data_IF_907032638139
#
_entry.id   IF_907032638139
#
_cell.length_a   1.000
_cell.length_b   1.000
_cell.length_c   1.000
_cell.angle_alpha   90.00
_cell.angle_beta   90.00
_cell.angle_gamma   90.00
#
_symmetry.space_group_name_H-M   'P 1'
#
loop_
_entity.id
_entity.type
_entity.pdbx_description
1 polymer ?
#
# COMPACT_ATOMS: atom_id res chain seq x y z
N UNK A 1 17.86 -9.09 6.45
CA UNK A 1 16.75 -9.13 7.30
C UNK A 1 15.38 -9.24 7.04
N UNK A 2 14.86 -9.67 7.62
CA UNK A 2 12.87 -9.74 7.22
C UNK A 2 12.54 -8.90 7.38
N UNK A 3 11.71 -8.42 6.24
CA UNK A 3 10.48 -6.84 6.88
C UNK A 3 9.17 -7.97 7.24
N UNK A 4 8.58 -7.17 8.07
CA UNK A 4 7.89 -7.73 9.05
C UNK A 4 6.11 -6.91 8.15
N UNK A 5 5.50 -7.19 7.78
CA UNK A 5 3.88 -6.71 7.47
C UNK A 5 3.40 -6.28 9.15
N UNK A 6 3.26 -7.28 9.76
CA UNK A 6 2.29 -7.64 10.76
C UNK A 6 3.02 -8.59 12.26
N UNK A 7 3.04 -8.29 13.21
CA UNK A 7 2.72 -9.09 14.29
C UNK A 7 1.55 -9.37 15.54
N UNK A 8 1.54 -10.27 15.94
CA UNK A 8 0.26 -10.28 16.39
C UNK A 8 0.39 -11.17 17.93
N UNK A 9 -0.03 -10.91 19.13
CA UNK A 9 -0.39 -12.08 19.97
C UNK A 9 -1.74 -12.76 19.50
N UNK A 10 -1.52 -13.97 19.71
CA UNK A 10 -2.82 -15.38 19.92
C UNK A 10 -3.89 -14.66 21.05
N UNK A 11 -4.72 -15.70 21.30
CA UNK A 11 -5.64 -15.51 22.23
C UNK A 11 -5.40 -15.59 24.04
N UNK A 12 -3.97 -16.03 23.79
CA UNK A 12 -3.39 -16.14 25.01
C UNK A 12 -2.50 -15.40 25.36
N UNK A 13 -2.34 -14.56 24.64
CA UNK A 13 -1.38 -13.34 24.83
C UNK A 13 0.44 -13.78 24.33
N UNK A 14 0.17 -15.08 23.45
CA UNK A 14 1.52 -15.33 22.92
C UNK A 14 1.65 -14.67 21.76
N UNK A 15 3.11 -14.09 21.14
CA UNK A 15 3.35 -13.87 20.33
C UNK A 15 3.36 -14.89 19.27
N UNK A 16 2.38 -14.94 18.37
CA UNK A 16 2.46 -15.85 16.73
C UNK A 16 3.47 -15.22 16.14
N UNK A 17 4.64 -16.69 14.87
CA UNK A 17 5.44 -16.31 13.68
C UNK A 17 5.06 -14.90 12.88
N UNK A 18 6.06 -13.84 13.10
CA UNK A 18 5.70 -12.57 12.20
C UNK A 18 5.19 -12.67 10.81
N UNK A 19 4.30 -12.01 10.97
CA UNK A 19 3.44 -12.16 8.92
C UNK A 19 4.65 -11.58 8.35
N UNK A 20 5.46 -12.22 7.40
CA UNK A 20 6.95 -11.20 6.48
C UNK A 20 5.91 -10.40 5.55
N UNK A 21 6.93 -9.68 5.18
CA UNK A 21 6.25 -8.56 3.88
C UNK A 21 5.84 -8.92 2.84
N UNK A 22 7.24 -9.35 2.64
CA UNK A 22 6.98 -10.54 1.15
C UNK A 22 5.40 -11.32 1.23
N UNK A 23 5.83 -12.27 2.28
CA UNK A 23 4.04 -13.33 1.53
C UNK A 23 2.87 -12.53 1.82
N UNK A 24 2.99 -11.64 2.87
CA UNK A 24 1.94 -10.58 3.32
C UNK A 24 1.71 -10.02 1.74
N UNK A 25 2.52 -9.09 0.87
CA UNK A 25 2.26 -8.47 -0.50
C UNK A 25 1.78 -9.91 -1.64
N UNK A 26 2.29 -10.85 -1.81
CA UNK A 26 2.20 -11.52 -2.88
C UNK A 26 1.06 -12.49 -2.37
N UNK A 27 0.52 -12.91 -1.02
CA UNK A 27 -0.62 -13.48 -0.45
C UNK A 27 -2.02 -12.23 -0.87
N UNK A 28 -1.70 -11.07 -0.15
CA UNK A 28 -2.91 -10.68 -0.79
C UNK A 28 -3.08 -9.82 -2.12
N UNK A 29 -1.89 -9.67 -3.08
CA UNK A 29 -1.93 -9.81 -4.78
C UNK A 29 -2.65 -10.74 -5.44
N UNK A 30 -2.50 -12.22 -4.66
CA UNK A 30 -3.14 -13.09 -5.37
C UNK A 30 -4.72 -13.26 -4.99
N UNK A 31 -4.88 -12.43 -3.44
CA UNK A 31 -6.61 -12.43 -3.62
C UNK A 31 -7.05 -11.65 -4.25
N UNK A 32 -6.61 -10.38 -4.55
CA UNK A 32 -6.88 -8.90 -5.19
C UNK A 32 -7.14 -9.85 -6.57
N UNK A 33 -6.03 -10.01 -6.99
CA UNK A 33 -5.64 -10.82 -8.48
C UNK A 33 -7.46 -11.35 -8.53
N UNK A 34 -7.03 -12.32 -7.73
CA UNK A 34 -8.91 -13.63 -8.48
C UNK A 34 -10.01 -13.03 -7.88
N UNK A 35 -9.69 -11.71 -7.15
CA UNK A 35 -10.98 -11.22 -7.02
C UNK A 35 -11.53 -10.23 -8.32
N UNK A 36 -10.62 -9.76 -8.55
CA UNK A 36 -10.75 -8.94 -10.10
C UNK A 36 -10.52 -9.63 -11.41
N UNK A 37 -10.04 -11.08 -11.39
CA UNK A 37 -10.52 -11.59 -12.26
C UNK A 37 -11.97 -11.80 -13.38
N UNK A 38 -12.71 -11.59 -12.50
CA UNK A 38 -14.60 -11.82 -12.46
C UNK A 38 -15.06 -10.67 -13.42
N UNK A 39 -13.87 -9.37 -13.48
CA UNK A 39 -13.86 -8.01 -13.87
C UNK A 39 -12.82 -8.10 -15.36
N UNK A 40 -12.26 -9.18 -15.79
CA UNK A 40 -11.03 -8.87 -16.35
C UNK A 40 -10.05 -8.32 -16.28
N UNK A 41 -9.84 -8.01 -14.59
CA UNK A 41 -8.81 -6.75 -14.01
C UNK A 41 -7.92 -7.81 -13.42
N UNK A 42 -7.67 -8.53 -13.35
CA UNK A 42 -6.27 -9.71 -12.59
C UNK A 42 -5.25 -9.19 -12.79
N UNK A 43 -4.77 -8.15 -13.73
CA UNK A 43 -3.03 -7.38 -13.80
C UNK A 43 -3.43 -6.24 -12.40
N UNK A 44 -4.94 -5.14 -12.53
CA UNK A 44 -5.16 -4.45 -11.71
C UNK A 44 -5.29 -4.84 -10.28
N UNK A 45 -5.71 -5.69 -9.86
CA UNK A 45 -5.91 -6.80 -8.86
C UNK A 45 -4.43 -6.79 -8.06
N UNK A 46 -3.82 -7.62 -9.16
CA UNK A 46 -2.62 -7.50 -8.33
C UNK A 46 -1.78 -6.97 -8.41
N UNK A 47 -1.54 -5.30 -8.87
CA UNK A 47 -0.77 -4.68 -8.61
C UNK A 47 -1.35 -3.65 -7.67
N UNK A 48 -2.63 -3.72 -7.43
CA UNK A 48 -3.27 -2.85 -6.04
C UNK A 48 -2.47 -4.04 -5.08
N UNK A 49 -2.67 -4.91 -5.08
CA UNK A 49 -2.25 -5.99 -3.78
C UNK A 49 -0.82 -5.61 -3.43
N UNK A 50 -0.07 -5.87 -4.45
CA UNK A 50 1.45 -5.18 -4.21
C UNK A 50 2.30 -4.50 -3.88
N UNK A 51 1.30 -3.31 -3.75
CA UNK A 51 1.69 -1.94 -3.84
C UNK A 51 0.76 -0.75 -2.63
N UNK A 52 -0.07 -1.98 -1.77
CA UNK A 52 -0.92 -1.19 -0.84
C UNK A 52 -0.30 -1.10 0.67
N UNK A 53 0.89 -2.24 1.16
CA UNK A 53 1.57 -2.01 2.19
C UNK A 53 3.45 -1.45 1.36
N UNK A 54 3.26 -1.19 0.66
CA UNK A 54 4.77 -1.38 -0.29
C UNK A 54 5.69 -0.32 1.00
N UNK A 55 5.07 0.34 1.48
CA UNK A 55 5.73 1.64 2.50
C UNK A 55 6.21 0.90 3.62
N UNK A 56 6.01 -0.15 3.77
CA UNK A 56 6.22 -0.69 5.15
C UNK A 56 7.54 -1.38 4.82
N UNK A 57 7.67 -1.36 3.53
CA UNK A 57 9.30 -2.22 3.02
C UNK A 57 10.57 -1.03 3.56
N UNK A 58 10.60 -0.28 4.28
CA UNK A 58 11.10 1.02 4.02
C UNK A 58 11.78 0.99 5.54
N UNK A 59 12.63 1.16 5.68
CA UNK A 59 13.79 1.20 7.23
C UNK A 59 12.84 1.74 8.56
N UNK A 60 12.61 3.26 8.07
CA UNK A 60 12.37 3.81 8.89
C UNK A 60 10.76 3.58 9.59
N UNK A 61 9.80 2.70 8.60
CA UNK A 61 8.73 1.37 9.06
C UNK A 61 9.11 0.45 9.95
N UNK A 62 10.09 -0.44 9.63
CA UNK A 62 10.32 -1.30 10.17
C UNK A 62 10.88 -0.91 11.91
N UNK A 63 11.68 0.01 11.86
CA UNK A 63 12.35 0.60 12.40
C UNK A 63 11.29 1.23 13.81
N UNK A 64 9.78 2.03 13.47
CA UNK A 64 8.78 1.77 14.00
C UNK A 64 7.80 1.13 14.36
N UNK A 65 7.98 0.14 13.64
CA UNK A 65 7.03 -1.38 14.09
C UNK A 65 7.99 -2.34 15.50
N UNK A 66 9.88 -2.22 15.33
CA UNK A 66 10.39 -2.79 16.36
C UNK A 66 10.24 -2.14 17.68
N UNK A 67 9.93 -0.19 17.81
CA UNK A 67 9.72 0.17 18.57
C UNK A 67 8.49 0.50 19.40
N UNK A 68 7.26 0.33 18.70
CA UNK A 68 6.00 0.15 19.25
C UNK A 68 5.54 -0.77 19.32
N UNK A 69 5.62 -2.33 18.67
CA UNK A 69 5.15 -3.72 18.67
C UNK A 69 5.14 -4.31 19.89
N UNK A 70 6.09 -4.23 20.83
CA UNK A 70 6.09 -5.03 22.15
C UNK A 70 6.82 -6.27 21.52
N UNK A 71 6.62 -6.54 20.13
CA UNK A 71 7.38 -7.72 19.83
C UNK A 71 8.66 -8.23 19.84
N UNK A 72 8.98 -7.34 20.19
CA UNK A 72 10.96 -7.02 20.02
C UNK A 72 11.65 -6.94 21.79
N UNK A 73 10.61 -5.96 22.14
CA UNK A 73 10.96 -5.67 23.77
C UNK A 73 9.96 -4.98 24.47
N UNK A 74 9.86 -6.03 25.40
CA UNK A 74 8.44 -5.52 26.15
C UNK A 74 8.51 -4.30 26.97
N UNK A 75 9.57 -3.85 27.16
CA UNK A 75 9.67 -2.57 27.82
C UNK A 75 9.39 -1.47 26.46
N UNK A 76 8.82 -1.96 25.52
CA UNK A 76 8.39 -0.59 24.57
C UNK A 76 7.25 -0.05 24.87
N UNK A 77 7.23 0.64 25.90
CA UNK A 77 6.30 1.60 26.56
C UNK A 77 6.38 3.04 25.71
N UNK A 78 5.40 3.34 25.18
CA UNK A 78 5.17 4.53 24.51
C UNK A 78 4.78 5.48 24.78
N UNK A 79 5.43 6.07 25.44
CA UNK A 79 5.50 7.76 26.19
C UNK A 79 6.21 8.72 25.11
N UNK A 80 5.07 9.12 24.61
CA UNK A 80 5.70 10.23 23.73
C UNK A 80 6.05 10.24 22.14
N UNK A 81 5.99 9.36 21.94
CA UNK A 81 6.37 8.87 20.48
C UNK A 81 5.02 9.34 19.36
N UNK A 82 5.43 9.64 18.27
CA UNK A 82 4.67 10.59 17.35
C UNK A 82 3.47 9.06 16.61
N UNK A 83 2.58 10.12 16.17
CA UNK A 83 0.72 9.38 15.80
C UNK A 83 1.67 7.90 14.81
N UNK A 84 0.21 7.25 14.13
CA UNK A 84 0.32 6.35 13.22
C UNK A 84 1.49 6.35 11.89
N UNK A 85 2.55 5.60 11.78
CA UNK A 85 3.61 5.75 10.96
C UNK A 85 2.77 6.04 9.25
N UNK A 86 2.69 6.91 8.69
CA UNK A 86 2.18 6.15 7.04
C UNK A 86 3.10 5.74 6.44
N UNK A 87 2.27 4.62 5.29
CA UNK A 87 3.12 3.50 4.84
C UNK A 87 2.38 3.67 3.57
N UNK A 88 0.79 3.89 3.47
CA UNK A 88 0.14 3.66 2.05
C UNK A 88 0.65 5.02 1.35
N UNK A 89 0.85 6.05 1.52
CA UNK A 89 1.35 7.15 0.49
C UNK A 89 2.23 6.79 -0.04
N UNK A 90 3.51 5.82 0.38
CA UNK A 90 4.87 5.55 -0.09
C UNK A 90 4.33 4.40 -1.24
N UNK A 91 3.67 3.29 -0.78
CA UNK A 91 2.91 2.64 -1.97
C UNK A 91 2.06 3.24 -3.65
N UNK A 92 1.46 3.99 -3.18
CA UNK A 92 0.88 4.91 -4.02
C UNK A 92 1.93 5.79 -4.86
N UNK A 93 3.23 6.81 -3.79
CA UNK A 93 3.85 7.16 -4.91
C UNK A 93 4.73 6.42 -5.85
N UNK A 94 4.74 5.03 -5.14
CA UNK A 94 5.89 3.77 -5.77
C UNK A 94 4.90 3.56 -7.12
N UNK A 95 3.93 3.20 -7.06
CA UNK A 95 3.24 2.86 -8.29
C UNK A 95 2.43 3.98 -9.29
N UNK A 96 2.82 5.31 -9.15
CA UNK A 96 2.83 6.01 -10.01
C UNK A 96 4.12 6.19 -10.38
N UNK A 97 4.92 6.26 -9.63
CA UNK A 97 6.35 6.40 -10.34
C UNK A 97 6.91 5.01 -11.47
N UNK A 98 6.46 3.76 -11.60
CA UNK A 98 6.45 2.73 -12.39
C UNK A 98 5.63 2.45 -13.23
N UNK A 99 4.16 3.25 -13.12
CA UNK A 99 3.14 2.77 -14.01
C UNK A 99 2.69 4.15 -14.48
N UNK A 100 3.51 5.50 -14.44
CA UNK A 100 2.87 6.50 -14.69
C UNK A 100 1.19 7.17 -14.60
N UNK A 101 1.12 8.56 -14.75
CA UNK A 101 -0.01 8.77 -14.11
C UNK A 101 -1.52 8.61 -14.85
N UNK A 102 -1.62 7.24 -15.54
CA UNK A 102 -3.02 6.61 -16.18
C UNK A 102 -2.68 5.60 -15.18
N UNK A 103 -2.54 4.60 -15.82
CA UNK A 103 -2.56 3.24 -14.65
C UNK A 103 -2.32 3.50 -13.31
N UNK A 104 -1.10 3.79 -13.04
CA UNK A 104 -0.02 3.94 -11.49
C UNK A 104 -1.27 5.29 -11.00
N UNK A 105 -1.71 5.97 -11.46
CA UNK A 105 -2.62 7.27 -10.70
C UNK A 105 -3.63 6.33 -10.33
N UNK A 106 -4.51 5.62 -11.08
CA UNK A 106 -5.56 4.58 -10.20
C UNK A 106 -5.41 4.14 -9.45
N UNK A 107 -4.15 3.24 -9.64
CA UNK A 107 -4.14 2.35 -8.58
C UNK A 107 -3.34 3.34 -6.95
N UNK A 108 -2.51 4.33 -7.31
CA UNK A 108 -2.53 5.68 -6.66
C UNK A 108 -3.18 5.44 -5.38
N UNK A 109 -4.37 6.08 -6.06
CA UNK A 109 -5.86 6.19 -5.21
C UNK A 109 -6.48 5.22 -4.09
N UNK A 110 -6.17 3.69 -4.66
CA UNK A 110 -6.56 2.59 -3.99
C UNK A 110 -5.94 2.55 -2.86
N UNK A 111 -4.56 2.42 -3.35
CA UNK A 111 -3.23 2.59 -2.18
C UNK A 111 -3.26 3.48 -1.40
N UNK A 112 -3.62 4.64 -1.69
CA UNK A 112 -3.70 5.76 -0.56
C UNK A 112 -4.79 5.95 0.21
N UNK A 113 -5.98 5.47 -0.57
CA UNK A 113 -7.13 5.23 0.64
C UNK A 113 -7.12 4.16 1.22
N UNK A 114 -6.26 2.98 1.26
CA UNK A 114 -6.79 2.01 2.28
C UNK A 114 -7.14 1.99 3.49
N UNK A 115 -6.98 2.78 4.28
CA UNK A 115 -6.98 3.27 5.66
C UNK A 115 -8.49 4.17 5.94
N UNK A 116 -8.45 5.13 4.86
CA UNK A 116 -9.09 6.06 5.17
C UNK A 116 -9.98 6.61 4.33
N UNK A 117 -10.29 5.91 3.25
CA UNK A 117 -10.88 5.85 2.14
C UNK A 117 -10.54 7.17 1.10
N UNK A 118 -11.03 7.14 0.10
CA UNK A 118 -10.67 7.48 -1.23
C UNK A 118 -10.25 9.38 -0.73
N UNK A 119 -8.97 10.22 -1.29
CA UNK A 119 -8.98 11.12 -0.87
C UNK A 119 -9.58 11.66 -2.34
N UNK A 120 -9.54 13.24 -2.20
CA UNK A 120 -9.63 14.18 -3.11
C UNK A 120 -8.36 14.75 -4.17
N UNK A 121 -8.18 14.82 -5.02
CA UNK A 121 -7.43 15.00 -6.16
C UNK A 121 -6.43 15.94 -5.48
N UNK A 122 -7.45 17.50 -5.79
CA UNK A 122 -6.82 18.40 -5.06
C UNK A 122 -7.69 19.12 -4.44
N UNK A 123 -7.08 19.85 -3.26
CA UNK A 123 -8.14 20.41 -2.63
C UNK A 123 -9.25 21.40 -2.56
N UNK A 124 -9.90 21.63 -2.05
CA UNK A 124 -10.90 22.73 -1.98
C UNK A 124 -10.27 23.57 -1.26
N UNK A 125 -10.73 24.69 -1.13
CA UNK A 125 -10.44 25.60 -0.19
C UNK A 125 -10.89 25.10 1.36
N UNK A 126 -9.36 24.83 2.07
CA UNK A 126 -9.64 23.95 3.41
C UNK A 126 -8.70 22.82 3.18
N UNK A 127 -9.23 21.79 2.44
CA UNK A 127 -8.64 20.31 2.20
C UNK A 127 -6.94 20.35 2.25
N UNK A 128 -6.09 21.62 1.84
CA UNK A 128 -5.04 21.30 1.08
C UNK A 128 -4.11 20.41 1.58
N UNK A 129 -3.80 20.29 2.99
CA UNK A 129 -2.59 18.92 3.04
C UNK A 129 -3.22 17.35 3.10
N UNK A 130 -4.66 17.33 2.89
CA UNK A 130 -5.12 15.85 2.89
C UNK A 130 -5.48 15.20 1.30
N UNK A 131 -5.09 15.86 0.36
CA UNK A 131 -5.60 15.88 -1.32
C UNK A 131 -4.09 14.50 -1.50
N UNK A 132 -5.01 14.03 -2.25
CA UNK A 132 -3.55 12.77 -2.83
C UNK A 132 -2.41 13.43 -3.58
N UNK A 133 -2.73 15.20 -4.65
CA UNK A 133 -1.82 15.30 -5.02
C UNK A 133 -0.78 16.21 -4.13
N UNK A 134 -1.09 16.85 -3.28
CA UNK A 134 -0.38 17.32 -2.15
C UNK A 134 0.26 16.20 -1.15
N UNK A 135 -0.26 15.62 -0.88
CA UNK A 135 0.81 13.94 -0.39
C UNK A 135 1.56 13.48 -1.19
N UNK A 136 1.39 13.43 -2.48
CA UNK A 136 2.24 12.43 -3.56
C UNK A 136 3.45 13.81 -3.63
N UNK A 137 3.41 14.85 -3.65
CA UNK A 137 4.06 15.87 -4.12
C UNK A 137 5.15 16.17 -2.98
N UNK A 138 5.24 15.85 -1.95
CA UNK A 138 5.64 16.08 -0.37
C UNK A 138 6.02 14.72 0.14
N UNK A 139 6.12 13.56 -0.48
CA UNK A 139 6.23 12.35 0.16
C UNK A 139 8.10 12.15 -0.34
N UNK A 140 9.07 12.12 0.05
CA UNK A 140 10.40 11.78 0.10
C UNK A 140 10.78 10.60 1.31
N UNK A 141 11.72 9.67 -0.14
CA UNK A 141 11.82 8.78 1.15
C UNK A 141 11.16 6.93 0.01
N UNK A 142 11.17 6.86 -1.01
CA UNK A 142 10.12 6.48 -2.02
C UNK A 142 11.25 5.19 -2.23
N UNK A 143 12.53 5.74 -2.68
CA UNK A 143 13.50 4.87 -2.96
C UNK A 143 14.02 3.79 -1.77
N UNK A 144 13.86 4.29 -0.95
CA UNK A 144 13.82 3.32 1.00
C UNK A 144 13.25 2.34 0.72
N UNK A 145 12.15 2.19 0.21
CA UNK A 145 11.52 0.50 -0.30
C UNK A 145 12.51 -0.15 -0.85
N UNK A 146 12.61 -1.13 0.02
CA UNK A 146 13.06 -2.23 -0.78
C UNK A 146 13.44 -2.80 -1.87
N UNK A 147 13.95 -3.76 -2.32
CA UNK A 147 14.15 -3.47 -4.01
C UNK A 147 13.54 -4.82 -4.46
N UNK A 148 13.02 -5.79 -3.80
CA UNK A 148 11.57 -7.03 -4.13
C UNK A 148 10.67 -6.33 -4.35
N UNK A 149 9.78 -5.52 -3.80
CA UNK A 149 8.75 -5.02 -4.10
C UNK A 149 9.08 -3.96 -5.27
N UNK A 150 9.97 -2.94 -5.47
CA UNK A 150 9.89 -2.57 -6.93
C UNK A 150 9.99 -3.42 -7.88
N UNK A 151 10.37 -4.58 -7.73
CA UNK A 151 10.74 -5.39 -8.91
C UNK A 151 9.74 -5.87 -8.99
N UNK A 152 9.00 -6.61 -7.75
CA UNK A 152 7.60 -7.22 -7.80
C UNK A 152 6.33 -6.04 -8.63
N UNK A 153 6.24 -4.90 -8.07
CA UNK A 153 5.36 -4.10 -8.82
C UNK A 153 5.78 -3.98 -10.14
N UNK A 154 6.94 -3.93 -10.49
CA UNK A 154 6.91 -3.28 -11.93
C UNK A 154 6.88 -4.60 -12.72
N UNK A 155 7.24 -5.75 -12.32
CA UNK A 155 6.91 -6.42 -13.37
C UNK A 155 5.04 -7.11 -13.50
N UNK A 156 4.42 -6.30 -12.36
CA UNK A 156 2.99 -6.25 -12.97
C UNK A 156 2.65 -5.34 -13.93
N UNK A 157 1.96 -5.66 -15.30
CA UNK A 157 1.79 -4.73 -16.14
C UNK A 157 0.19 -4.94 -16.75
N UNK A 158 -0.68 -4.10 -16.15
CA UNK A 158 -1.90 -4.36 -16.87
C UNK A 158 -1.83 -3.51 -18.29
N UNK A 159 -2.29 -4.57 -19.26
CA UNK A 159 -2.33 -4.27 -20.40
C UNK A 159 -3.78 -3.77 -21.14
N UNK A 160 -4.41 -4.51 -20.22
CA UNK A 160 -5.58 -3.70 -20.78
C UNK A 160 -6.44 -2.81 -20.10
N UNK A 161 -7.50 -2.10 -20.44
CA UNK A 161 -8.22 -0.82 -20.05
C UNK A 161 -8.92 -1.94 -19.03
N UNK A 162 -9.89 -1.53 -17.41
CA UNK A 162 -10.30 -2.65 -16.57
C UNK A 162 -12.10 -2.73 -17.59
N UNK A 163 -13.09 -3.59 -17.04
CA UNK A 163 -14.13 -4.30 -17.69
C UNK A 163 -14.65 -3.14 -18.38
N UNK A 164 -15.69 -2.85 -19.21
CA UNK A 164 -16.36 -1.54 -19.58
C UNK A 164 -17.55 -2.41 -19.60
N UNK A 165 -18.52 -2.33 -18.28
CA UNK A 165 -20.10 -2.86 -18.36
C UNK A 165 -20.89 -2.94 -19.61
N UNK A 166 -20.75 -2.08 -19.82
CA UNK A 166 -21.91 -2.14 -21.50
C UNK A 166 -21.21 -0.95 -22.31
N UNK A 167 -21.90 -1.12 -23.73
CA UNK A 167 -21.40 -0.22 -24.73
C UNK A 167 -21.83 1.33 -24.43
N UNK A 168 -21.02 2.31 -24.19
CA UNK A 168 -21.78 3.92 -23.68
C UNK A 168 -21.90 4.31 -21.89
N UNK A 169 -21.02 3.42 -21.31
CA UNK A 169 -20.99 3.33 -19.96
C UNK A 169 -19.68 3.24 -19.88
N UNK A 170 -18.92 3.93 -18.93
CA UNK A 170 -17.50 5.04 -18.48
C UNK A 170 -16.97 3.54 -18.35
N UNK A 171 -15.28 3.57 -18.25
CA UNK A 171 -14.12 2.02 -17.35
C UNK A 171 -14.85 2.19 -15.92
N UNK A 172 -15.07 0.76 -15.87
CA UNK A 172 -15.37 0.53 -14.33
C UNK A 172 -13.87 0.25 -14.05
N UNK A 173 -13.44 1.27 -12.93
CA UNK A 173 -12.16 0.79 -11.93
C UNK A 173 -13.24 0.16 -10.62
N UNK A 174 -13.88 -0.80 -10.99
CA UNK A 174 -14.51 -1.42 -9.56
C UNK A 174 -15.35 -0.36 -8.80
#
# INVERSE_FOLDING_TARGET
MDYIAHVRQDENGNWAPPHLLKEHLENTADLASRFASKFNSEQWGRLAGLSHDAGKGRDTWQNYLRRRSGYFDEAAHLEGQPGKMPHAIYGAKLVEDIHGKQTGRVISYCVAGHHAGLQDWSGSEGAGRASLEYQLSHVEGVEDIYSFIWDAVRAVRPQALPWSFRNGLDISLW
#
